data_IF_596412951745
#
_entry.id   IF_596412951745
#
_cell.length_a   1.000
_cell.length_b   1.000
_cell.length_c   1.000
_cell.angle_alpha   90.00
_cell.angle_beta   90.00
_cell.angle_gamma   90.00
#
_symmetry.space_group_name_H-M   'P 1'
#
loop_
_entity.id
_entity.type
_entity.pdbx_description
1 polymer ?
#
# COMPACT_ATOMS: atom_id res chain seq x y z
N UNK A 1 -21.63 13.37 39.78
CA UNK A 1 -20.23 13.35 39.99
C UNK A 1 -19.14 11.74 39.62
N UNK A 2 -18.89 11.69 38.91
CA UNK A 2 -17.97 11.05 37.52
C UNK A 2 -16.43 10.74 38.40
N UNK A 3 -16.52 9.29 38.18
CA UNK A 3 -14.86 8.78 39.71
C UNK A 3 -13.76 8.84 37.90
N UNK A 4 -13.14 9.38 37.84
CA UNK A 4 -11.85 9.40 37.01
C UNK A 4 -11.56 8.02 36.81
N UNK A 5 -11.14 7.81 35.86
CA UNK A 5 -10.34 6.61 36.07
C UNK A 5 -8.91 6.29 36.10
N UNK A 6 -8.00 5.64 37.05
CA UNK A 6 -7.05 5.29 37.53
C UNK A 6 -5.65 5.81 36.45
N UNK A 7 -6.19 6.10 35.17
CA UNK A 7 -4.88 6.48 34.19
C UNK A 7 -4.48 8.10 34.07
N UNK A 8 -5.78 8.39 34.84
CA UNK A 8 -5.83 10.21 34.44
C UNK A 8 -4.37 10.31 35.53
N UNK A 9 -3.87 9.60 36.60
CA UNK A 9 -2.95 9.91 37.53
C UNK A 9 -1.42 10.08 36.64
N UNK A 10 -1.45 9.72 35.63
CA UNK A 10 0.02 10.07 35.25
C UNK A 10 0.31 10.90 33.93
N UNK A 11 -0.42 11.40 33.52
CA UNK A 11 -0.39 12.82 32.82
C UNK A 11 -1.40 14.05 33.40
N UNK A 12 -1.47 15.36 33.28
CA UNK A 12 -2.12 16.08 33.62
C UNK A 12 -2.74 16.51 32.19
N UNK A 13 -3.92 16.38 32.11
CA UNK A 13 -4.91 16.66 30.77
C UNK A 13 -4.51 17.43 30.61
N UNK A 14 -4.38 18.98 30.91
CA UNK A 14 -3.36 20.10 30.55
C UNK A 14 -2.41 20.34 29.41
N UNK A 15 -1.81 19.04 29.64
CA UNK A 15 -0.17 19.25 28.81
C UNK A 15 -0.63 18.11 27.10
N UNK A 16 -1.82 17.32 27.87
CA UNK A 16 -1.82 16.39 26.61
C UNK A 16 -2.88 17.34 25.56
N UNK A 17 -4.03 18.49 25.79
CA UNK A 17 -4.01 19.43 25.14
C UNK A 17 -3.82 20.47 24.64
N UNK A 18 -2.60 20.77 25.31
CA UNK A 18 -1.70 21.92 24.65
C UNK A 18 -0.76 20.97 23.47
N UNK A 19 -0.21 20.19 23.64
CA UNK A 19 0.15 19.32 22.29
C UNK A 19 -0.77 19.26 21.55
N UNK A 20 -2.02 18.33 21.66
CA UNK A 20 -2.97 18.61 20.74
C UNK A 20 -3.45 19.60 19.84
N UNK A 21 -3.38 20.98 20.59
CA UNK A 21 -3.24 22.53 20.05
C UNK A 21 -2.17 22.63 19.23
N UNK A 22 -1.46 22.18 19.32
CA UNK A 22 0.13 22.41 18.71
C UNK A 22 0.17 21.65 17.44
N UNK A 23 -0.09 20.22 17.21
CA UNK A 23 -0.25 19.48 16.33
C UNK A 23 -1.82 19.94 15.46
N UNK A 24 -2.72 20.29 15.94
CA UNK A 24 -3.60 20.80 15.30
C UNK A 24 -3.57 21.97 14.22
N UNK A 25 -2.27 22.89 14.92
CA UNK A 25 -2.32 24.23 13.98
C UNK A 25 -0.69 23.38 12.80
N UNK A 26 0.13 22.78 13.58
CA UNK A 26 1.21 22.27 12.36
C UNK A 26 0.67 21.66 11.67
N UNK A 27 -0.63 20.69 11.56
CA UNK A 27 -0.94 19.50 10.59
C UNK A 27 -1.66 20.46 9.21
N UNK A 28 -1.11 20.14 8.36
CA UNK A 28 -1.86 20.64 6.71
C UNK A 28 -2.94 19.84 6.80
N UNK A 29 -3.40 17.97 7.09
CA UNK A 29 -3.81 17.46 6.70
C UNK A 29 -5.40 17.48 7.43
N UNK A 30 -6.60 18.15 6.51
CA UNK A 30 -8.38 18.29 7.02
C UNK A 30 -8.41 16.87 7.41
N UNK A 31 -7.95 15.94 7.19
CA UNK A 31 -8.80 14.93 8.10
C UNK A 31 -7.68 14.16 9.38
N UNK A 32 -6.72 14.82 9.10
CA UNK A 32 -5.84 15.14 10.53
C UNK A 32 -6.41 15.85 11.84
N UNK A 33 -6.13 17.58 10.87
CA UNK A 33 -6.99 18.65 11.79
C UNK A 33 -8.62 18.15 12.29
N UNK A 34 -9.46 17.53 11.92
CA UNK A 34 -10.60 16.76 11.68
C UNK A 34 -10.29 15.75 13.42
N UNK A 35 -9.78 15.25 13.58
CA UNK A 35 -9.48 13.65 14.41
C UNK A 35 -9.10 14.49 15.42
N UNK A 36 -7.80 15.37 15.44
CA UNK A 36 -7.17 16.43 16.64
C UNK A 36 -8.57 17.15 17.31
N UNK A 37 -9.32 17.60 16.40
CA UNK A 37 -10.91 18.67 17.38
C UNK A 37 -11.87 17.55 17.39
N UNK A 38 -12.12 16.46 17.27
CA UNK A 38 -13.09 14.78 18.05
C UNK A 38 -12.16 15.52 19.45
N UNK A 39 -10.79 14.71 19.23
CA UNK A 39 -10.12 14.57 20.85
C UNK A 39 -10.25 15.77 21.29
N UNK A 40 -9.44 16.92 21.21
CA UNK A 40 -10.12 18.22 21.95
C UNK A 40 -11.56 18.23 22.33
N UNK A 41 -12.19 18.21 22.06
CA UNK A 41 -13.69 18.40 22.21
C UNK A 41 -14.02 17.46 23.53
N UNK A 42 -13.42 16.00 23.01
CA UNK A 42 -13.57 14.66 24.18
C UNK A 42 -12.76 15.20 25.05
N UNK A 43 -11.37 15.64 25.50
CA UNK A 43 -10.81 16.29 26.54
C UNK A 43 -11.37 17.26 27.35
N UNK A 44 -11.84 18.05 26.55
CA UNK A 44 -12.76 19.22 27.38
C UNK A 44 -14.33 18.66 27.79
N UNK A 45 -14.48 17.81 27.87
CA UNK A 45 -15.52 16.80 28.11
C UNK A 45 -17.09 17.01 27.87
N UNK A 46 -17.03 17.46 26.03
CA UNK A 46 -18.49 17.03 25.24
C UNK A 46 -18.93 15.65 24.92
N UNK A 47 -20.01 15.57 24.92
CA UNK A 47 -20.23 13.98 24.80
C UNK A 47 -20.42 14.04 22.94
N UNK A 48 -20.29 12.35 22.60
CA UNK A 48 -19.89 11.97 21.52
C UNK A 48 -21.34 12.85 20.38
N UNK A 49 -22.27 12.79 20.77
CA UNK A 49 -23.14 13.54 20.02
C UNK A 49 -22.95 14.94 19.92
N UNK A 50 -23.22 15.91 20.68
CA UNK A 50 -22.70 16.76 20.47
C UNK A 50 -21.62 17.61 19.75
N UNK A 51 -20.42 17.05 19.75
CA UNK A 51 -18.84 16.53 19.06
C UNK A 51 -19.53 16.23 17.64
N UNK A 52 -20.24 15.51 17.63
CA UNK A 52 -20.61 14.71 16.14
C UNK A 52 -21.46 15.87 15.23
N UNK A 53 -22.57 16.26 16.01
CA UNK A 53 -23.45 17.96 15.36
C UNK A 53 -22.33 18.74 15.18
N UNK A 54 -21.15 18.86 15.92
CA UNK A 54 -20.43 20.17 15.96
C UNK A 54 -19.72 19.99 14.61
N UNK A 55 -19.10 18.90 14.37
CA UNK A 55 -18.07 18.52 13.58
C UNK A 55 -18.26 18.01 11.97
N UNK A 56 -19.95 18.33 11.80
CA UNK A 56 -20.75 17.24 10.78
C UNK A 56 -20.18 15.90 10.74
N UNK A 57 -20.15 14.83 11.50
CA UNK A 57 -19.74 13.81 11.53
C UNK A 57 -20.50 12.72 12.26
N UNK A 58 -20.41 11.70 11.84
CA UNK A 58 -21.49 10.02 12.34
C UNK A 58 -20.69 10.21 13.75
N UNK A 59 -21.66 9.62 14.41
CA UNK A 59 -21.41 9.88 16.27
C UNK A 59 -20.15 8.72 15.98
N UNK A 60 -20.80 7.42 15.28
CA UNK A 60 -20.11 6.43 14.88
C UNK A 60 -18.77 6.10 14.78
N UNK A 61 -18.11 7.52 13.92
CA UNK A 61 -17.20 8.15 13.42
C UNK A 61 -16.15 8.69 14.51
N UNK A 62 -16.85 9.74 15.29
CA UNK A 62 -16.32 10.02 16.41
C UNK A 62 -15.78 9.26 17.81
N UNK A 63 -16.79 8.29 18.00
CA UNK A 63 -16.49 7.56 18.74
C UNK A 63 -15.11 6.33 18.12
N UNK A 64 -14.98 5.91 16.81
CA UNK A 64 -14.15 5.32 16.91
C UNK A 64 -12.73 6.24 16.78
N UNK A 65 -12.78 7.27 16.87
CA UNK A 65 -11.19 8.07 17.09
C UNK A 65 -11.06 8.13 18.21
N UNK A 66 -12.19 8.75 19.25
CA UNK A 66 -11.87 8.49 20.59
C UNK A 66 -11.33 7.17 21.11
N UNK A 67 -12.07 6.03 20.70
CA UNK A 67 -11.95 4.31 21.10
C UNK A 67 -10.25 4.20 20.28
N UNK A 68 -9.92 5.08 19.43
CA UNK A 68 -8.42 4.90 18.85
C UNK A 68 -7.47 5.51 19.54
N UNK A 69 -7.73 6.62 20.05
CA UNK A 69 -6.95 7.17 20.81
C UNK A 69 -6.60 7.07 22.47
N UNK A 70 -7.88 6.92 22.87
CA UNK A 70 -7.68 5.84 23.94
C UNK A 70 -6.88 4.40 24.07
N UNK A 71 -6.48 4.00 23.20
CA UNK A 71 -5.72 2.76 23.36
C UNK A 71 -3.96 3.16 22.62
N UNK A 72 -3.83 4.44 22.08
CA UNK A 72 -2.67 4.51 22.02
C UNK A 72 -2.19 6.15 21.88
N UNK A 73 -3.09 6.63 22.42
CA UNK A 73 -2.70 8.39 21.99
C UNK A 73 -2.75 8.73 20.67
N UNK A 74 -2.22 9.88 20.35
CA UNK A 74 -2.28 10.52 18.74
C UNK A 74 -1.74 9.66 17.80
N UNK A 75 -0.64 8.80 17.98
CA UNK A 75 -0.12 7.94 16.94
C UNK A 75 -1.21 7.17 16.74
N UNK A 76 -2.19 6.62 17.44
CA UNK A 76 -3.13 5.49 16.91
C UNK A 76 -4.00 6.42 16.16
N UNK A 77 -4.06 7.89 16.20
CA UNK A 77 -5.36 8.59 15.47
C UNK A 77 -4.68 9.00 13.55
N UNK A 78 -3.41 8.51 13.73
CA UNK A 78 -2.98 8.68 12.22
C UNK A 78 -3.53 8.18 10.80
N UNK A 79 -4.29 7.73 10.08
CA UNK A 79 -4.64 7.33 9.13
C UNK A 79 -3.68 6.52 8.68
N UNK A 80 -4.02 5.10 8.24
CA UNK A 80 -2.95 3.83 7.20
C UNK A 80 -2.91 4.62 6.00
N UNK A 81 -1.90 4.31 5.32
CA UNK A 81 -2.13 4.22 4.34
C UNK A 81 -2.96 3.33 3.69
N UNK A 82 -3.94 3.76 2.62
CA UNK A 82 -4.94 3.47 1.86
C UNK A 82 -4.57 2.95 0.90
N UNK A 83 -4.54 0.75 1.25
CA UNK A 83 -4.59 -0.01 0.31
C UNK A 83 -4.29 0.67 -0.92
N UNK A 84 -3.54 0.41 -1.88
CA UNK A 84 -3.48 0.54 -3.48
C UNK A 84 -4.21 -0.48 -3.80
N UNK A 85 -5.29 -0.31 -5.38
CA UNK A 85 -5.40 -1.57 -5.90
C UNK A 85 -4.87 -3.07 -6.13
N UNK A 86 -5.64 -3.76 -5.57
CA UNK A 86 -5.62 -5.28 -5.45
C UNK A 86 -4.81 -5.40 -7.00
N UNK A 87 -3.07 -6.72 -6.43
CA UNK A 87 -2.48 -6.26 -7.69
C UNK A 87 -3.25 -7.82 -8.25
N UNK A 88 -3.37 -7.88 -9.72
CA UNK A 88 -3.95 -8.78 -10.72
C UNK A 88 -3.20 -10.48 -10.07
N UNK A 89 -2.43 -10.26 -9.88
CA UNK A 89 -1.29 -11.50 -9.93
C UNK A 89 -1.09 -11.94 -8.54
N UNK A 90 -1.59 -12.94 -8.41
CA UNK A 90 -0.83 -13.52 -6.69
C UNK A 90 0.77 -13.84 -6.51
N UNK A 91 1.55 -13.77 -5.60
CA UNK A 91 2.44 -14.33 -5.18
C UNK A 91 2.88 -15.72 -6.18
N UNK A 92 2.26 -16.18 -6.28
CA UNK A 92 2.59 -17.59 -6.56
C UNK A 92 2.49 -17.14 -8.14
N UNK A 93 1.63 -16.37 -8.26
CA UNK A 93 2.20 -16.14 -10.19
C UNK A 93 3.20 -15.40 -10.25
N UNK A 94 3.63 -14.61 -9.76
CA UNK A 94 4.57 -13.62 -9.87
C UNK A 94 5.71 -14.43 -9.81
N UNK A 95 6.25 -15.46 -8.79
CA UNK A 95 7.09 -16.39 -8.91
C UNK A 95 6.80 -17.42 -10.01
N UNK A 96 6.18 -17.92 -10.86
CA UNK A 96 6.48 -18.40 -11.94
C UNK A 96 6.74 -18.01 -13.15
N UNK A 97 6.14 -16.78 -13.19
CA UNK A 97 6.36 -15.63 -14.40
C UNK A 97 8.27 -15.35 -14.18
N UNK A 98 8.59 -15.12 -12.83
CA UNK A 98 10.10 -14.87 -12.89
C UNK A 98 10.91 -16.17 -13.40
N UNK A 99 10.50 -17.37 -12.78
CA UNK A 99 11.15 -18.83 -13.04
C UNK A 99 10.84 -18.58 -14.61
N UNK A 100 9.69 -19.03 -15.34
CA UNK A 100 9.56 -18.72 -16.69
C UNK A 100 10.62 -18.07 -17.92
N UNK A 101 10.55 -16.74 -17.01
CA UNK A 101 11.56 -15.89 -17.74
C UNK A 101 12.80 -15.91 -17.48
N UNK A 102 13.48 -16.96 -16.62
CA UNK A 102 15.02 -16.82 -16.40
C UNK A 102 15.22 -18.31 -17.06
N UNK A 103 14.43 -19.30 -17.04
CA UNK A 103 14.76 -20.97 -17.22
C UNK A 103 14.39 -21.36 -18.95
N UNK A 104 13.31 -20.42 -18.82
CA UNK A 104 13.37 -20.97 -20.51
C UNK A 104 12.98 -20.06 -21.69
N UNK A 105 13.41 -20.63 -22.80
CA UNK A 105 13.19 -19.26 -23.86
C UNK A 105 12.08 -18.94 -24.65
N UNK A 106 11.15 -18.01 -25.14
CA UNK A 106 9.63 -18.08 -26.02
C UNK A 106 9.65 -19.06 -26.57
N UNK A 107 10.58 -19.83 -27.66
CA UNK A 107 10.21 -21.02 -27.71
C UNK A 107 9.91 -22.32 -27.15
N UNK A 108 10.65 -22.13 -26.29
CA UNK A 108 10.32 -23.59 -25.32
C UNK A 108 8.54 -23.12 -24.39
N UNK A 109 8.72 -21.99 -24.19
CA UNK A 109 6.86 -21.57 -23.97
C UNK A 109 6.44 -21.45 -24.82
N UNK A 110 6.37 -21.66 -26.00
CA UNK A 110 4.97 -21.74 -26.74
C UNK A 110 5.16 -20.97 -28.41
N UNK A 111 6.37 -20.41 -27.97
CA UNK A 111 6.50 -18.70 -29.03
C UNK A 111 7.67 -19.27 -30.02
N UNK A 112 6.79 -20.54 -31.36
CA UNK A 112 7.94 -20.76 -32.19
C UNK A 112 9.06 -19.98 -32.62
N UNK A 113 8.41 -18.50 -32.94
CA UNK A 113 9.37 -17.62 -33.97
C UNK A 113 9.74 -16.40 -33.11
N UNK A 114 9.97 -16.32 -31.72
CA UNK A 114 10.21 -15.72 -31.20
C UNK A 114 11.22 -15.94 -30.13
N UNK A 115 12.52 -14.53 -30.33
CA UNK A 115 13.96 -15.17 -29.73
C UNK A 115 13.52 -14.58 -28.68
N UNK A 116 13.69 -13.43 -28.43
CA UNK A 116 13.59 -12.83 -27.41
C UNK A 116 12.00 -12.37 -26.27
N UNK A 117 12.35 -12.53 -25.10
CA UNK A 117 11.06 -12.23 -24.11
C UNK A 117 11.15 -10.58 -24.27
N UNK A 118 9.30 -10.46 -24.71
CA UNK A 118 8.37 -8.75 -24.80
C UNK A 118 7.63 -8.83 -23.76
N UNK A 119 7.08 -8.26 -23.01
CA UNK A 119 6.00 -7.50 -22.48
C UNK A 119 4.61 -7.72 -23.33
N UNK A 120 4.54 -7.75 -24.15
CA UNK A 120 3.65 -8.67 -25.37
C UNK A 120 3.32 -9.67 -24.62
N UNK A 121 4.48 -10.42 -25.72
CA UNK A 121 5.03 -12.35 -24.75
C UNK A 121 4.70 -12.87 -23.84
N UNK A 122 4.98 -11.93 -22.75
CA UNK A 122 4.60 -12.40 -21.16
C UNK A 122 3.18 -11.87 -20.73
N UNK A 123 2.16 -10.99 -21.31
CA UNK A 123 1.03 -10.63 -21.81
C UNK A 123 0.01 -11.97 -22.20
N UNK A 124 0.93 -12.57 -23.23
CA UNK A 124 -0.23 -13.48 -23.82
C UNK A 124 -0.07 -14.77 -23.46
N UNK A 125 1.53 -15.18 -22.49
CA UNK A 125 1.64 -16.12 -21.84
C UNK A 125 0.19 -16.15 -20.37
N UNK A 126 0.89 -15.06 -20.02
CA UNK A 126 -0.49 -14.91 -18.80
C UNK A 126 -1.75 -14.54 -18.97
N UNK A 127 -2.28 -14.24 -20.03
CA UNK A 127 -3.45 -14.73 -20.60
C UNK A 127 -4.12 -16.69 -20.81
N UNK A 128 -3.03 -17.08 -21.29
CA UNK A 128 -3.16 -18.48 -21.74
C UNK A 128 -3.51 -19.27 -20.58
N UNK A 129 -2.25 -18.82 -19.05
CA UNK A 129 -1.95 -19.95 -18.38
C UNK A 129 -3.22 -19.02 -17.07
N UNK A 130 -3.80 -18.08 -16.86
CA UNK A 130 -4.17 -17.47 -15.73
C UNK A 130 -5.48 -16.89 -16.24
N UNK A 131 -6.03 -16.51 -17.67
CA UNK A 131 -7.24 -15.87 -17.67
C UNK A 131 -6.94 -14.64 -17.51
N UNK A 132 -6.10 -13.94 -17.23
CA UNK A 132 -5.76 -12.52 -16.51
C UNK A 132 -4.97 -11.84 -17.71
N UNK A 133 -6.42 -10.76 -18.05
CA UNK A 133 -6.13 -9.72 -18.90
C UNK A 133 -5.00 -8.23 -18.16
N UNK A 134 -4.24 -8.35 -18.91
CA UNK A 134 -3.42 -7.07 -19.19
C UNK A 134 -3.08 -5.74 -19.97
N UNK A 135 -3.54 -4.43 -19.97
CA UNK A 135 -2.74 -3.57 -20.83
C UNK A 135 -1.24 -3.36 -20.53
N UNK A 136 -0.46 -2.79 -21.66
CA UNK A 136 0.75 -3.02 -22.21
C UNK A 136 1.08 -2.30 -21.04
N UNK A 137 0.55 -1.16 -20.62
CA UNK A 137 1.34 -0.31 -19.48
C UNK A 137 1.60 -1.10 -18.30
N UNK A 138 0.13 -1.82 -17.87
CA UNK A 138 -0.15 -2.23 -17.07
C UNK A 138 0.90 -3.46 -16.78
N UNK A 139 1.35 -4.24 -17.53
CA UNK A 139 2.75 -5.38 -17.79
C UNK A 139 3.36 -4.76 -17.45
N UNK A 140 3.91 -3.63 -18.57
CA UNK A 140 5.03 -3.00 -17.68
C UNK A 140 5.81 -2.52 -16.71
N UNK A 141 4.47 -1.95 -16.07
CA UNK A 141 4.10 -1.89 -14.12
C UNK A 141 4.55 -2.72 -13.83
N UNK A 142 3.93 -3.91 -13.74
CA UNK A 142 3.83 -5.18 -12.91
C UNK A 142 5.29 -5.83 -12.92
N UNK A 143 5.88 -6.06 -14.12
CA UNK A 143 7.13 -6.34 -14.40
C UNK A 143 8.52 -5.64 -13.97
N UNK A 144 8.15 -4.14 -13.69
CA UNK A 144 8.81 -3.17 -13.52
C UNK A 144 9.41 -3.50 -11.37
N UNK A 145 7.76 -3.84 -10.74
CA UNK A 145 7.59 -4.72 -9.77
C UNK A 145 8.46 -5.56 -8.92
N UNK A 146 8.34 -6.36 -10.36
CA UNK A 146 9.26 -7.62 -9.96
C UNK A 146 10.97 -7.73 -10.27
N UNK A 147 11.26 -6.58 -10.82
CA UNK A 147 12.35 -5.89 -11.28
C UNK A 147 13.21 -6.65 -11.85
N UNK A 148 12.42 -7.02 -13.32
CA UNK A 148 12.48 -7.72 -14.42
C UNK A 148 12.21 -6.09 -15.78
N UNK A 149 13.47 -6.25 -16.23
CA UNK A 149 13.28 -5.14 -17.62
C UNK A 149 13.81 -5.65 -19.04
N UNK A 150 13.05 -5.48 -20.17
CA UNK A 150 13.33 -5.88 -21.55
C UNK A 150 14.25 -5.00 -21.95
N UNK A 151 15.41 -4.99 -22.13
CA UNK A 151 16.30 -4.34 -23.05
C UNK A 151 15.62 -4.39 -24.23
N UNK A 152 16.28 -3.02 -25.20
CA UNK A 152 15.83 -2.74 -26.97
C UNK A 152 16.84 -3.82 -27.40
N UNK A 153 18.14 -4.59 -26.75
CA UNK A 153 18.46 -6.13 -27.30
C UNK A 153 19.21 -6.58 -26.15
N UNK A 154 19.23 -7.89 -26.96
CA UNK A 154 19.51 -9.69 -26.31
C UNK A 154 19.33 -10.12 -24.73
N UNK A 155 19.18 -9.04 -23.98
CA UNK A 155 19.12 -9.41 -22.42
C UNK A 155 17.77 -8.84 -21.03
N UNK A 156 17.76 -9.39 -20.83
CA UNK A 156 17.09 -9.34 -19.52
C UNK A 156 17.82 -8.53 -18.72
N UNK A 157 17.28 -7.22 -18.53
CA UNK A 157 18.09 -6.22 -17.24
C UNK A 157 17.18 -6.74 -16.15
N UNK A 158 17.69 -7.36 -14.59
CA UNK A 158 17.30 -6.85 -13.51
C UNK A 158 17.91 -5.80 -12.87
N UNK A 159 17.31 -4.91 -11.77
CA UNK A 159 17.76 -3.86 -11.45
C UNK A 159 18.75 -3.85 -10.34
N UNK A 160 19.46 -5.36 -10.07
CA UNK A 160 20.41 -5.76 -9.19
C UNK A 160 22.27 -5.53 -10.49
N UNK A 161 21.70 -5.10 -11.69
CA UNK A 161 22.67 -5.06 -13.03
C UNK A 161 23.35 -6.39 -13.51
N UNK A 162 22.80 -7.38 -12.92
CA UNK A 162 22.76 -8.84 -13.21
C UNK A 162 22.39 -8.95 -15.28
N UNK A 163 23.08 -9.27 -15.39
CA UNK A 163 23.09 -9.15 -17.40
C UNK A 163 22.40 -11.01 -17.52
N UNK A 164 20.84 -11.14 -17.39
CA UNK A 164 20.44 -12.99 -17.81
C UNK A 164 20.67 -13.09 -19.23
N UNK A 165 22.15 -13.74 -19.33
CA UNK A 165 22.22 -14.28 -20.86
C UNK A 165 21.87 -15.37 -21.10
N UNK A 166 20.98 -15.02 -22.06
CA UNK A 166 19.91 -16.52 -22.35
C UNK A 166 20.93 -17.55 -22.95
N UNK A 167 21.26 -18.40 -22.76
CA UNK A 167 22.10 -19.82 -22.79
C UNK A 167 22.51 -20.26 -24.23
N UNK A 168 23.48 -19.84 -24.90
CA UNK A 168 23.75 -19.87 -26.36
C UNK A 168 23.95 -21.75 -26.07
N UNK A 169 22.71 -22.84 -26.02
CA UNK A 169 23.58 -23.95 -26.25
C UNK A 169 23.81 -24.08 -27.76
N UNK A 170 25.00 -24.00 -27.81
CA UNK A 170 25.71 -25.13 -29.47
C UNK A 170 25.54 -26.11 -29.54
N UNK A 171 25.02 -25.78 -30.82
CA UNK A 171 24.74 -27.34 -31.05
C UNK A 171 25.70 -28.62 -31.22
N UNK A 172 25.45 -29.49 -31.08
CA UNK A 172 26.54 -30.91 -31.69
C UNK A 172 25.46 -32.18 -31.89
#
# INVERSE_FOLDING_TARGET
MYRLPLFALIYNTDDEIDLIREKLHQDKSKRMRIRYLVILSHLHGHQNIDIAITLGLCPHTVGTYIRKYKRGGLENLVPAPIPGAPRMLTKDQERQIIELLTTKTPKEAGFPHKKNWNSLLVMEWIKNNFGIKYSHSGMVYALGRLSIKFSKSKSLCTDSGIFIKQSEKIAN
#
